data_IF_847917683557
#
_entry.id   IF_847917683557
#
_cell.length_a   1.000
_cell.length_b   1.000
_cell.length_c   1.000
_cell.angle_alpha   90.00
_cell.angle_beta   90.00
_cell.angle_gamma   90.00
#
_symmetry.space_group_name_H-M   'P 1'
#
loop_
_entity.id
_entity.type
_entity.pdbx_description
1 polymer ?
#
# COMPACT_ATOMS: atom_id res chain seq x y z
N UNK A 1 10.65 35.42 -6.58
CA UNK A 1 9.88 34.73 -5.12
C UNK A 1 8.46 34.97 -6.05
N UNK A 2 7.51 33.38 -6.39
CA UNK A 2 6.13 33.50 -7.04
C UNK A 2 5.62 32.26 -6.27
N UNK A 3 5.10 32.46 -5.20
CA UNK A 3 4.27 31.29 -4.32
C UNK A 3 3.17 30.72 -5.22
N UNK A 4 3.23 30.43 -6.84
CA UNK A 4 2.41 29.37 -7.09
C UNK A 4 2.85 28.18 -7.95
N UNK A 5 3.60 27.75 -7.68
CA UNK A 5 4.51 26.68 -8.10
C UNK A 5 4.20 25.18 -7.38
N UNK A 6 3.92 25.79 -5.22
CA UNK A 6 3.96 24.79 -5.21
C UNK A 6 2.28 23.80 -4.69
N UNK A 7 1.27 24.66 -5.40
CA UNK A 7 -0.33 24.20 -4.91
C UNK A 7 -0.61 22.83 -6.27
N UNK A 8 0.29 22.63 -7.21
CA UNK A 8 0.05 21.54 -8.33
C UNK A 8 1.00 20.86 -8.02
N UNK A 9 1.71 20.43 -7.43
CA UNK A 9 2.81 19.29 -6.89
C UNK A 9 1.85 18.74 -5.73
N UNK A 10 1.63 19.18 -4.96
CA UNK A 10 0.95 18.69 -3.87
C UNK A 10 -0.38 17.90 -3.98
N UNK A 11 -1.38 18.83 -4.73
CA UNK A 11 -2.36 18.11 -5.47
C UNK A 11 -2.18 17.03 -5.75
N UNK A 12 -1.28 17.00 -7.47
CA UNK A 12 -0.71 16.15 -8.31
C UNK A 12 -0.45 14.46 -7.36
N UNK A 13 0.38 14.83 -6.21
CA UNK A 13 0.51 13.84 -5.42
C UNK A 13 -0.21 12.94 -3.99
N UNK A 14 -1.23 13.44 -4.01
CA UNK A 14 -2.60 13.48 -3.64
C UNK A 14 -2.96 12.36 -4.48
N UNK A 15 -3.38 12.86 -5.70
CA UNK A 15 -4.36 11.93 -6.49
C UNK A 15 -3.30 10.62 -7.07
N UNK A 16 -2.46 10.78 -7.36
CA UNK A 16 -1.03 9.44 -8.01
C UNK A 16 -1.20 8.72 -6.43
N UNK A 17 -1.23 9.09 -5.30
CA UNK A 17 -1.42 8.07 -4.41
C UNK A 17 -2.44 7.67 -4.13
N UNK A 18 -3.60 7.87 -4.46
CA UNK A 18 -4.78 7.09 -4.11
C UNK A 18 -4.94 5.75 -5.30
N UNK A 19 -4.79 6.98 -6.25
CA UNK A 19 -4.43 5.51 -7.67
C UNK A 19 -3.88 4.40 -7.60
N UNK A 20 -2.07 4.68 -6.61
CA UNK A 20 -1.42 3.63 -6.23
C UNK A 20 -2.03 2.83 -5.31
N UNK A 21 -2.38 3.23 -4.64
CA UNK A 21 -3.34 2.46 -3.29
C UNK A 21 -4.36 1.61 -3.63
N UNK A 22 -5.36 1.87 -4.52
CA UNK A 22 -6.22 1.14 -5.47
C UNK A 22 -5.98 0.12 -6.34
N UNK A 23 -4.76 1.14 -7.29
CA UNK A 23 -4.23 -0.35 -7.78
C UNK A 23 -3.48 -1.53 -6.96
N UNK A 24 -2.63 -0.99 -5.69
CA UNK A 24 -2.15 -2.02 -5.17
C UNK A 24 -2.76 -3.35 -4.45
N UNK A 25 -4.33 -2.55 -3.61
CA UNK A 25 -5.42 -3.24 -3.67
C UNK A 25 -5.62 -4.35 -4.22
N UNK A 26 -6.11 -3.85 -5.75
CA UNK A 26 -6.77 -4.96 -6.78
C UNK A 26 -5.26 -5.81 -6.73
N UNK A 27 -4.45 -5.79 -6.90
CA UNK A 27 -3.02 -6.56 -7.42
C UNK A 27 -3.10 -7.52 -5.92
N UNK A 28 -2.73 -7.38 -4.29
CA UNK A 28 -3.08 -7.64 -3.39
C UNK A 28 -3.99 -8.92 -3.31
N UNK A 29 -5.53 -8.17 -3.92
CA UNK A 29 -6.51 -9.38 -4.23
C UNK A 29 -6.39 -10.35 -5.36
N UNK A 30 -5.88 -9.91 -6.14
CA UNK A 30 -5.77 -10.79 -7.14
C UNK A 30 -4.28 -12.03 -6.59
N UNK A 31 -3.62 -11.48 -5.90
CA UNK A 31 -2.51 -12.21 -5.72
C UNK A 31 -2.74 -13.03 -4.32
N UNK A 32 -3.56 -12.85 -3.10
CA UNK A 32 -4.52 -13.65 -3.01
C UNK A 32 -5.13 -15.19 -3.26
N UNK A 33 -6.03 -14.07 -4.06
CA UNK A 33 -6.39 -15.70 -4.59
C UNK A 33 -5.54 -16.31 -5.77
N UNK A 34 -4.91 -16.13 -6.54
CA UNK A 34 -3.69 -16.93 -6.70
C UNK A 34 -2.58 -17.82 -6.90
N UNK A 35 -2.08 -16.71 -5.71
CA UNK A 35 -0.34 -16.84 -4.94
C UNK A 35 -0.49 -16.54 -3.14
N UNK A 36 -1.50 -16.78 -2.39
CA UNK A 36 -1.19 -16.85 -1.25
C UNK A 36 -0.02 -16.32 -0.57
N UNK A 37 0.92 -17.51 -0.70
CA UNK A 37 2.19 -18.06 -0.19
C UNK A 37 3.25 -16.90 -0.67
N UNK A 38 3.03 -16.46 -1.97
CA UNK A 38 3.89 -15.25 -2.18
C UNK A 38 3.75 -13.88 -1.77
N UNK A 39 2.32 -13.95 -1.85
CA UNK A 39 2.19 -12.80 -1.12
C UNK A 39 2.18 -12.44 0.47
N UNK A 40 2.33 -13.55 0.93
CA UNK A 40 2.64 -13.68 2.55
C UNK A 40 4.68 -13.16 2.53
N UNK A 41 5.16 -13.88 1.79
CA UNK A 41 6.85 -13.99 1.91
C UNK A 41 7.35 -12.54 1.25
N UNK A 42 6.39 -11.65 0.29
CA UNK A 42 6.23 -10.45 0.18
C UNK A 42 6.01 -9.59 0.95
N UNK A 43 4.60 -9.49 1.59
CA UNK A 43 4.76 -8.96 3.14
C UNK A 43 5.40 -9.17 3.99
N UNK A 44 6.15 -9.98 4.77
CA UNK A 44 6.96 -10.16 5.84
C UNK A 44 8.49 -9.79 5.16
N UNK A 45 8.80 -9.79 3.83
CA UNK A 45 9.91 -9.17 3.42
C UNK A 45 10.03 -7.74 3.43
N UNK A 46 8.81 -7.00 3.28
CA UNK A 46 9.04 -6.02 3.07
C UNK A 46 8.89 -5.52 4.48
N UNK A 47 7.92 -6.09 5.85
CA UNK A 47 8.11 -5.75 7.32
C UNK A 47 9.52 -5.70 7.34
N UNK A 48 10.71 -6.62 6.80
CA UNK A 48 12.24 -6.66 7.14
C UNK A 48 13.05 -5.62 6.18
N UNK A 49 12.14 -5.14 5.66
CA UNK A 49 13.05 -3.62 4.39
C UNK A 49 13.49 -2.40 5.49
N UNK A 50 12.18 -2.60 6.69
CA UNK A 50 12.72 -1.31 7.81
C UNK A 50 11.39 -0.74 8.42
N UNK A 51 11.96 0.17 9.32
CA UNK A 51 10.70 0.90 10.41
C UNK A 51 9.82 1.89 9.51
N UNK A 52 10.35 2.71 8.60
CA UNK A 52 9.61 3.52 7.78
C UNK A 52 8.68 2.93 6.51
N UNK A 53 9.55 1.87 6.04
CA UNK A 53 8.37 0.55 5.34
C UNK A 53 6.75 0.65 6.32
N UNK A 54 7.22 0.15 7.33
CA UNK A 54 6.55 -0.77 8.12
C UNK A 54 4.95 -0.06 8.58
N UNK A 55 5.55 0.91 8.87
CA UNK A 55 4.27 2.82 8.98
C UNK A 55 3.72 2.94 7.66
N UNK A 56 4.66 2.92 6.61
CA UNK A 56 4.04 3.33 5.45
C UNK A 56 2.92 1.84 4.86
N UNK A 57 3.12 0.71 5.16
CA UNK A 57 2.29 0.27 4.75
C UNK A 57 1.45 0.01 5.89
N UNK A 58 1.50 -0.19 7.01
CA UNK A 58 0.60 0.09 8.36
C UNK A 58 -0.66 1.16 7.73
N UNK A 59 -0.33 2.67 7.10
CA UNK A 59 -0.73 3.64 6.90
C UNK A 59 -1.69 3.81 5.85
N UNK A 60 -1.45 2.77 4.76
CA UNK A 60 -2.03 2.57 3.75
C UNK A 60 -2.74 1.68 4.10
N UNK A 61 -2.73 0.01 4.85
CA UNK A 61 -3.98 -0.77 5.18
C UNK A 61 -5.29 -0.09 6.01
N UNK A 62 -4.72 0.91 6.78
CA UNK A 62 -5.88 1.39 7.51
C UNK A 62 -6.83 2.04 6.88
N UNK A 63 -6.34 2.20 5.12
CA UNK A 63 -7.56 3.00 4.22
C UNK A 63 -8.11 2.07 3.38
N UNK A 64 -7.45 0.44 3.24
CA UNK A 64 -8.17 -0.27 2.73
C UNK A 64 -7.90 -1.66 3.83
N UNK A 65 -9.21 -1.39 4.54
CA UNK A 65 -9.52 -2.44 5.59
C UNK A 65 -10.02 -4.01 4.53
N UNK A 66 -10.29 -3.73 3.77
CA UNK A 66 -10.40 -5.79 2.86
C UNK A 66 -8.54 -6.13 2.99
N UNK A 67 -8.04 -4.79 2.02
CA UNK A 67 -6.44 -5.42 1.92
C UNK A 67 -5.94 -5.92 3.50
N UNK A 68 -6.62 -5.72 4.31
CA UNK A 68 -5.30 -5.55 5.46
C UNK A 68 -6.12 -7.18 6.07
N UNK A 69 -7.53 -7.33 5.73
CA UNK A 69 -8.52 -8.89 6.01
C UNK A 69 -7.47 -9.60 5.26
N UNK A 70 -7.70 -9.73 4.07
CA UNK A 70 -6.61 -10.44 3.88
C UNK A 70 -4.97 -10.81 3.91
N UNK A 71 -4.45 -9.88 4.01
CA UNK A 71 -2.95 -10.22 4.90
C UNK A 71 -2.95 -10.91 6.12
N UNK A 72 -3.94 -10.86 6.75
CA UNK A 72 -3.83 -11.29 8.38
C UNK A 72 -4.76 -12.74 8.13
N UNK A 73 -5.76 -13.39 7.15
CA UNK A 73 -5.58 -14.59 6.75
C UNK A 73 -4.19 -15.16 6.20
N UNK A 74 -3.65 -14.37 5.56
CA UNK A 74 -2.56 -15.20 4.75
C UNK A 74 -1.02 -15.50 6.02
N UNK A 75 -1.27 -14.76 7.56
CA UNK A 75 -0.42 -14.61 8.26
C UNK A 75 -0.55 -15.86 9.41
N UNK A 76 -2.07 -16.18 9.06
CA UNK A 76 -3.24 -16.98 10.29
C UNK A 76 -2.78 -19.12 10.11
#
# INVERSE_FOLDING_TARGET
MNPSSDLCNKAAGSLKSAKDREQAAFLIEAMAEDRPDDLSLAYHTAMEVGPRWREHIGNSLKRLPETQTILERLDA
#
